data_IF_890061783165
#
_entry.id   IF_890061783165
#
_cell.length_a   1.000
_cell.length_b   1.000
_cell.length_c   1.000
_cell.angle_alpha   90.00
_cell.angle_beta   90.00
_cell.angle_gamma   90.00
#
_symmetry.space_group_name_H-M   'P 1'
#
loop_
_entity.id
_entity.type
_entity.pdbx_description
1 polymer ?
#
# COMPACT_ATOMS: atom_id res chain seq x y z
N UNK A 1 -29.68 9.75 36.56
CA UNK A 1 -30.53 9.97 35.37
C UNK A 1 -29.58 10.55 33.71
N UNK A 2 -28.29 10.13 33.54
CA UNK A 2 -27.85 10.79 32.62
C UNK A 2 -28.35 10.35 31.22
N UNK A 3 -28.79 11.57 30.78
CA UNK A 3 -29.28 11.19 29.40
C UNK A 3 -28.41 10.73 27.92
N UNK A 4 -29.05 10.47 26.94
CA UNK A 4 -27.76 9.31 26.14
C UNK A 4 -27.64 10.72 25.56
N UNK A 5 -26.06 10.56 25.47
CA UNK A 5 -25.47 11.62 24.01
C UNK A 5 -26.36 11.66 22.59
N UNK A 6 -26.82 12.74 22.84
CA UNK A 6 -27.58 13.42 21.19
C UNK A 6 -26.99 13.25 20.26
N UNK A 7 -25.84 12.58 19.47
CA UNK A 7 -25.04 12.88 18.32
C UNK A 7 -25.92 11.86 17.40
N UNK A 8 -27.03 12.07 17.02
CA UNK A 8 -27.59 10.87 15.75
C UNK A 8 -26.53 11.07 14.79
N UNK A 9 -25.70 10.20 14.77
CA UNK A 9 -25.03 10.25 13.01
C UNK A 9 -25.82 10.29 11.75
N UNK A 10 -25.64 10.91 11.20
CA UNK A 10 -26.67 11.22 9.81
C UNK A 10 -26.14 10.79 8.95
N UNK A 11 -26.50 8.72 8.63
CA UNK A 11 -26.10 8.54 8.03
C UNK A 11 -26.84 8.56 6.44
N UNK A 12 -26.22 9.29 5.82
CA UNK A 12 -26.65 9.61 4.55
C UNK A 12 -25.75 9.36 3.17
N UNK A 13 -25.74 7.81 3.16
CA UNK A 13 -25.44 6.62 1.94
C UNK A 13 -25.92 7.25 0.54
N UNK A 14 -25.05 7.03 -0.50
CA UNK A 14 -25.85 7.34 -1.87
C UNK A 14 -25.76 5.50 -2.31
N UNK A 15 -24.86 4.91 -1.44
CA UNK A 15 -25.11 3.61 -2.41
C UNK A 15 -25.26 2.71 -1.09
N UNK A 16 -26.23 1.50 -2.12
CA UNK A 16 -26.80 0.53 -1.30
C UNK A 16 -26.21 -0.98 -2.10
N UNK A 17 -26.67 -2.30 -1.66
CA UNK A 17 -26.74 -3.57 -2.61
C UNK A 17 -27.68 -4.00 -2.25
N UNK A 18 -28.32 -4.67 -3.52
CA UNK A 18 -29.33 -5.40 -3.51
C UNK A 18 -29.82 -6.55 -3.31
N UNK A 19 -28.52 -7.48 -3.57
CA UNK A 19 -28.48 -9.10 -3.45
C UNK A 19 -27.92 -9.30 -1.90
N UNK A 20 -28.26 -9.06 -1.19
CA UNK A 20 -28.01 -9.24 -0.20
C UNK A 20 -26.87 -8.66 1.22
N UNK A 21 -26.10 -8.94 2.22
CA UNK A 21 -25.46 -8.09 3.16
C UNK A 21 -23.93 -8.26 2.55
N UNK A 22 -23.54 -9.23 1.60
CA UNK A 22 -22.27 -9.53 1.23
C UNK A 22 -22.15 -9.32 -0.29
N UNK A 23 -23.62 -8.80 -0.75
CA UNK A 23 -23.49 -8.71 -2.33
C UNK A 23 -22.67 -7.14 -2.84
N UNK A 24 -22.57 -7.37 -4.30
CA UNK A 24 -21.96 -6.38 -5.13
C UNK A 24 -22.89 -6.33 -6.26
N UNK A 25 -24.13 -5.96 -6.16
CA UNK A 25 -25.33 -5.67 -7.28
C UNK A 25 -25.31 -4.17 -6.64
N UNK A 26 -24.82 -3.28 -6.82
CA UNK A 26 -24.85 -1.68 -6.07
C UNK A 26 -26.22 -1.45 -6.87
N UNK A 27 -26.58 -0.39 -5.99
CA UNK A 27 -27.89 0.56 -6.36
C UNK A 27 -27.30 2.29 -5.43
N UNK A 28 -27.71 2.72 -6.76
CA UNK A 28 -27.37 4.49 -6.27
C UNK A 28 -28.90 4.76 -6.06
N UNK A 29 -28.56 5.45 -4.82
CA UNK A 29 -30.17 6.17 -4.63
C UNK A 29 -30.72 7.38 -5.80
N UNK A 30 -32.10 7.07 -6.12
CA UNK A 30 -32.22 7.79 -7.25
C UNK A 30 -32.54 9.37 -6.94
N UNK A 31 -31.95 10.24 -7.99
CA UNK A 31 -31.88 11.71 -7.65
C UNK A 31 -33.33 12.42 -7.77
N UNK A 32 -34.20 11.53 -8.56
CA UNK A 32 -35.38 11.95 -8.56
C UNK A 32 -36.23 11.01 -7.81
N UNK A 33 -37.55 11.98 -7.10
CA UNK A 33 -37.95 11.23 -6.19
C UNK A 33 -39.19 10.34 -6.52
N UNK A 34 -39.59 10.94 -7.38
CA UNK A 34 -40.79 9.99 -8.09
C UNK A 34 -39.76 8.10 -7.96
N UNK A 35 -38.85 8.42 -8.78
CA UNK A 35 -38.02 7.18 -9.05
C UNK A 35 -37.69 6.49 -7.34
N UNK A 36 -38.02 7.21 -6.90
CA UNK A 36 -36.78 7.09 -5.53
C UNK A 36 -38.37 6.32 -4.47
N UNK A 37 -39.32 6.83 -4.63
CA UNK A 37 -40.43 6.08 -4.06
C UNK A 37 -41.09 5.28 -4.86
N UNK A 38 -41.23 4.88 -6.21
CA UNK A 38 -41.83 3.75 -6.92
C UNK A 38 -40.39 2.74 -6.36
N UNK A 39 -39.42 2.89 -6.18
CA UNK A 39 -38.26 1.84 -5.51
C UNK A 39 -38.37 1.59 -4.42
N UNK A 40 -38.69 2.49 -3.35
CA UNK A 40 -39.18 2.25 -2.02
C UNK A 40 -39.98 1.42 -1.77
N UNK A 41 -41.32 1.67 -2.93
CA UNK A 41 -42.50 1.05 -2.45
C UNK A 41 -42.45 -0.46 -3.44
N UNK A 42 -41.39 -0.92 -4.00
CA UNK A 42 -41.05 -2.70 -4.17
C UNK A 42 -41.42 -3.59 -3.28
N UNK A 43 -42.30 -3.93 -2.69
CA UNK A 43 -42.52 -5.25 -1.90
C UNK A 43 -41.10 -6.16 -1.71
N UNK A 44 -40.19 -6.14 -2.85
CA UNK A 44 -39.23 -7.04 -3.03
C UNK A 44 -37.86 -7.09 -2.57
N UNK A 45 -37.87 -5.41 -2.52
CA UNK A 45 -36.28 -5.13 -2.84
C UNK A 45 -35.88 -4.33 -1.25
N UNK A 46 -34.85 -5.50 -0.69
CA UNK A 46 -34.38 -4.87 0.35
C UNK A 46 -32.84 -4.67 -0.07
N UNK A 47 -32.41 -2.98 0.29
CA UNK A 47 -31.32 -3.16 0.57
C UNK A 47 -30.18 -3.08 1.75
N UNK A 48 -28.81 -3.19 1.30
CA UNK A 48 -27.74 -3.41 2.37
C UNK A 48 -25.96 -2.38 2.18
N UNK A 49 -25.85 -2.36 3.78
CA UNK A 49 -24.67 -2.11 3.73
C UNK A 49 -23.65 -3.02 3.33
N UNK A 50 -23.35 -3.51 2.39
CA UNK A 50 -22.30 -4.33 1.81
C UNK A 50 -21.16 -4.10 2.49
N UNK A 51 -20.81 -5.79 3.11
CA UNK A 51 -19.77 -6.14 4.25
C UNK A 51 -18.57 -6.13 3.01
N UNK A 52 -18.71 -6.41 1.87
CA UNK A 52 -17.63 -6.43 1.05
C UNK A 52 -17.01 -4.90 0.85
N UNK A 53 -18.01 -4.16 0.67
CA UNK A 53 -17.06 -2.67 0.77
C UNK A 53 -16.98 -2.35 1.79
N UNK A 54 -16.97 -2.99 3.10
CA UNK A 54 -16.64 -2.34 4.19
C UNK A 54 -17.62 -1.77 4.93
N UNK A 55 -18.91 -2.19 4.80
CA UNK A 55 -19.95 -1.59 5.16
C UNK A 55 -20.42 -2.71 6.72
N UNK A 56 -21.50 -2.74 6.79
CA UNK A 56 -22.01 -3.26 8.97
C UNK A 56 -22.76 -4.68 8.36
N UNK A 57 -23.28 -4.80 7.25
CA UNK A 57 -24.34 -6.15 6.71
C UNK A 57 -25.75 -5.55 6.81
N UNK A 58 -25.73 -4.79 7.85
CA UNK A 58 -26.96 -4.26 8.10
C UNK A 58 -28.05 -3.86 6.93
N UNK A 59 -29.41 -3.91 7.12
CA UNK A 59 -30.26 -3.72 6.19
C UNK A 59 -30.82 -1.63 5.77
N UNK A 60 -30.62 -1.42 4.93
CA UNK A 60 -30.98 0.18 4.85
C UNK A 60 -32.35 0.53 4.61
N UNK A 61 -32.76 2.03 4.61
CA UNK A 61 -34.03 1.95 4.23
C UNK A 61 -33.69 3.49 3.43
N UNK A 62 -34.56 3.63 1.99
CA UNK A 62 -33.82 4.29 1.18
C UNK A 62 -35.56 5.40 1.78
N UNK A 63 -34.74 6.59 2.14
CA UNK A 63 -35.18 7.71 2.43
C UNK A 63 -35.61 8.99 0.97
N UNK A 64 -37.13 8.78 -0.09
CA UNK A 64 -36.96 9.63 -0.38
C UNK A 64 -37.52 10.81 0.26
N UNK A 65 -37.08 11.60 -0.09
CA UNK A 65 -37.67 13.24 0.88
C UNK A 65 -38.05 14.29 -0.68
N UNK A 66 -38.76 15.26 -0.16
CA UNK A 66 -39.55 16.49 -0.68
C UNK A 66 -38.43 17.26 -1.39
N UNK A 67 -37.34 17.55 -0.70
CA UNK A 67 -36.62 18.71 -0.43
C UNK A 67 -35.14 18.71 -0.40
N UNK A 68 -34.90 17.27 0.08
CA UNK A 68 -33.22 17.09 0.15
C UNK A 68 -33.27 15.42 -0.85
N UNK A 69 -31.91 15.70 -1.51
CA UNK A 69 -31.39 14.56 -2.58
C UNK A 69 -31.68 13.22 -1.61
N UNK A 70 -32.53 12.12 -2.53
CA UNK A 70 -32.61 10.72 -1.78
C UNK A 70 -31.39 10.26 -1.27
N UNK A 71 -31.60 9.28 -0.34
CA UNK A 71 -30.16 8.31 0.45
C UNK A 71 -31.03 7.37 1.06
N UNK A 72 -30.14 6.81 1.09
CA UNK A 72 -30.08 5.64 2.11
C UNK A 72 -29.47 5.60 3.41
N UNK A 73 -30.00 5.23 4.54
CA UNK A 73 -29.81 4.86 6.05
C UNK A 73 -30.18 3.70 6.86
N UNK A 74 -29.58 3.32 7.86
CA UNK A 74 -29.77 2.46 8.54
C UNK A 74 -30.93 2.24 9.24
N UNK A 75 -31.85 1.54 9.61
CA UNK A 75 -32.63 1.65 10.75
C UNK A 75 -32.32 1.99 12.06
N UNK A 76 -33.22 2.90 12.46
CA UNK A 76 -32.67 3.69 13.33
C UNK A 76 -32.46 2.69 14.88
N UNK A 77 -31.20 3.27 15.07
CA UNK A 77 -30.41 2.68 16.38
C UNK A 77 -29.54 1.49 15.75
N UNK A 78 -29.16 1.39 14.21
CA UNK A 78 -28.21 0.57 13.73
C UNK A 78 -27.10 1.31 12.84
N UNK A 79 -26.97 2.38 13.02
CA UNK A 79 -26.16 3.23 12.73
C UNK A 79 -24.85 3.39 13.01
N UNK A 80 -24.54 3.50 14.38
CA UNK A 80 -23.58 2.94 15.23
C UNK A 80 -22.81 2.08 15.44
N UNK A 81 -23.24 1.00 14.53
CA UNK A 81 -22.09 -0.05 13.99
C UNK A 81 -21.94 -0.12 12.75
N UNK A 82 -21.63 0.90 12.40
CA UNK A 82 -21.10 1.08 10.82
C UNK A 82 -20.24 2.25 11.06
N UNK A 83 -18.73 2.16 10.50
CA UNK A 83 -18.03 2.98 10.01
C UNK A 83 -18.26 4.23 9.71
N UNK A 84 -19.00 2.97 8.24
CA UNK A 84 -19.20 4.30 7.05
C UNK A 84 -20.30 5.14 7.17
N UNK A 85 -20.75 5.08 8.58
CA UNK A 85 -21.90 5.54 8.76
C UNK A 85 -21.79 7.36 8.28
N UNK A 86 -20.93 7.77 8.79
CA UNK A 86 -20.18 9.15 9.07
C UNK A 86 -19.30 9.60 7.51
N UNK A 87 -19.18 8.40 6.58
CA UNK A 87 -17.94 8.58 5.12
C UNK A 87 -19.16 7.98 4.12
N UNK A 88 -19.86 9.04 3.90
CA UNK A 88 -20.47 8.36 2.14
C UNK A 88 -19.96 8.13 1.11
N UNK A 89 -18.72 8.90 1.05
CA UNK A 89 -17.69 8.96 -0.41
C UNK A 89 -16.38 7.81 0.07
N UNK A 90 -16.61 7.23 1.08
CA UNK A 90 -15.81 5.54 1.41
C UNK A 90 -16.37 4.59 1.52
N UNK A 91 -17.69 4.74 1.66
CA UNK A 91 -18.89 3.40 0.70
C UNK A 91 -18.64 3.28 -0.96
N UNK A 92 -18.73 4.60 -1.36
CA UNK A 92 -18.18 4.57 -2.74
C UNK A 92 -17.55 3.94 -3.15
N UNK A 93 -16.01 4.54 -2.88
CA UNK A 93 -15.24 4.58 -3.49
C UNK A 93 -14.74 2.58 -2.66
N UNK A 94 -14.97 1.90 -1.46
CA UNK A 94 -14.43 1.12 -1.21
C UNK A 94 -15.62 -0.41 -2.38
N UNK A 95 -17.02 0.63 -2.76
CA UNK A 95 -17.87 -0.61 -4.29
C UNK A 95 -17.29 -0.22 -5.05
N UNK A 96 -16.15 0.72 -5.36
CA UNK A 96 -15.94 0.74 -7.11
C UNK A 96 -14.39 -0.21 -7.08
N UNK A 97 -14.16 0.12 -5.72
CA UNK A 97 -12.86 -0.76 -5.72
C UNK A 97 -13.34 -2.62 -5.71
N UNK A 98 -14.36 -3.01 -5.11
CA UNK A 98 -14.50 -4.46 -5.44
C UNK A 98 -15.11 -4.44 -6.55
N UNK A 99 -16.02 -3.74 -7.45
CA UNK A 99 -16.16 -3.87 -8.94
C UNK A 99 -15.03 -4.19 -10.00
N UNK A 100 -14.04 -3.01 -9.84
CA UNK A 100 -13.03 -2.88 -10.26
C UNK A 100 -12.30 -4.45 -10.14
N UNK A 101 -11.70 -4.94 -9.19
CA UNK A 101 -11.50 -6.06 -8.89
C UNK A 101 -12.23 -7.45 -9.90
N UNK A 102 -13.69 -7.12 -9.57
CA UNK A 102 -14.21 -8.47 -10.16
C UNK A 102 -14.07 -8.31 -11.75
N UNK A 103 -14.62 -7.09 -12.52
CA UNK A 103 -14.19 -7.03 -13.34
C UNK A 103 -13.49 -7.12 -14.13
N UNK A 104 -11.81 -6.73 -13.32
CA UNK A 104 -10.63 -7.12 -13.41
C UNK A 104 -10.39 -8.96 -13.80
N UNK A 105 -11.10 -9.31 -12.76
CA UNK A 105 -11.01 -10.88 -12.80
C UNK A 105 -11.55 -11.79 -13.99
N UNK A 106 -13.15 -11.21 -14.34
CA UNK A 106 -13.59 -11.51 -15.25
C UNK A 106 -12.76 -10.96 -16.69
N UNK A 107 -12.01 -9.59 -16.86
CA UNK A 107 -11.57 -10.01 -18.41
C UNK A 107 -9.90 -10.52 -18.67
N UNK A 108 -9.84 -10.91 -17.27
CA UNK A 108 -8.47 -12.53 -17.33
C UNK A 108 -9.20 -13.18 -17.67
N UNK A 109 -10.29 -13.79 -17.08
CA UNK A 109 -10.89 -14.88 -17.61
C UNK A 109 -10.87 -14.91 -19.09
N UNK A 110 -11.68 -13.96 -19.82
CA UNK A 110 -11.70 -13.68 -21.40
C UNK A 110 -10.45 -13.65 -21.92
N UNK A 111 -9.28 -13.83 -21.19
CA UNK A 111 -7.80 -13.82 -21.68
C UNK A 111 -7.31 -14.84 -21.30
N UNK A 112 -8.43 -15.79 -20.95
CA UNK A 112 -7.48 -17.57 -20.72
C UNK A 112 -6.85 -17.44 -19.49
N UNK A 113 -7.21 -16.88 -18.29
CA UNK A 113 -6.54 -16.64 -16.99
C UNK A 113 -6.95 -16.65 -15.88
N UNK A 114 -6.86 -17.60 -14.74
CA UNK A 114 -7.31 -17.74 -13.24
C UNK A 114 -6.80 -17.20 -12.31
N UNK A 115 -7.39 -15.71 -12.20
CA UNK A 115 -7.17 -14.56 -11.21
C UNK A 115 -7.73 -15.14 -9.97
N UNK A 116 -7.35 -14.82 -8.67
CA UNK A 116 -7.85 -15.32 -7.52
C UNK A 116 -8.08 -13.37 -6.96
N UNK A 117 -9.38 -13.18 -6.66
CA UNK A 117 -9.57 -11.96 -6.09
C UNK A 117 -8.72 -11.91 -4.17
N UNK A 118 -8.44 -10.56 -3.68
CA UNK A 118 -7.97 -11.03 -2.77
C UNK A 118 -6.90 -11.64 -2.10
N UNK A 119 -6.29 -12.32 -2.75
CA UNK A 119 -5.27 -13.39 -2.90
C UNK A 119 -4.44 -13.11 -1.57
N UNK A 120 -4.47 -13.98 -0.57
CA UNK A 120 -3.18 -14.04 0.40
C UNK A 120 -1.67 -14.42 -0.44
N UNK A 121 -0.90 -13.27 0.21
CA UNK A 121 0.52 -14.09 -0.17
C UNK A 121 1.30 -14.02 0.78
N UNK A 122 2.52 -14.97 0.87
CA UNK A 122 2.92 -15.34 2.19
C UNK A 122 3.34 -14.66 2.95
N UNK A 123 3.73 -14.48 4.18
CA UNK A 123 3.57 -13.58 5.45
C UNK A 123 2.35 -12.51 5.62
N UNK A 124 0.99 -13.35 4.85
CA UNK A 124 -0.33 -12.22 5.68
C UNK A 124 -0.45 -10.57 4.84
N UNK A 125 0.28 -10.60 3.27
CA UNK A 125 0.13 -9.46 2.88
C UNK A 125 -1.31 -9.71 1.46
N UNK A 126 -1.78 -9.18 1.69
CA UNK A 126 -3.56 -9.38 0.45
C UNK A 126 -3.23 -8.66 -0.48
N UNK A 127 -3.11 -9.23 -1.50
CA UNK A 127 -3.29 -8.93 -2.89
C UNK A 127 -4.33 -8.39 -3.18
N UNK A 128 -4.45 -7.58 -4.61
CA UNK A 128 -6.19 -7.50 -4.96
C UNK A 128 -6.49 -9.03 -5.90
N UNK A 129 -5.48 -8.85 -6.99
CA UNK A 129 -5.65 -9.79 -7.78
C UNK A 129 -4.66 -10.53 -8.01
N UNK A 130 -4.37 -11.84 -8.08
CA UNK A 130 -3.17 -12.65 -8.34
C UNK A 130 -3.22 -14.01 -9.09
N UNK A 131 -2.66 -13.70 -10.49
CA UNK A 131 -2.33 -14.28 -12.16
C UNK A 131 -1.75 -14.75 -11.87
N UNK A 132 -1.01 -16.35 -12.57
CA UNK A 132 -0.41 -16.48 -13.40
C UNK A 132 -0.61 -16.63 -14.94
N UNK A 133 0.14 -15.82 -15.56
CA UNK A 133 0.45 -15.83 -16.90
C UNK A 133 1.61 -15.95 -17.85
N UNK A 134 1.64 -17.28 -18.22
CA UNK A 134 2.60 -17.96 -18.99
C UNK A 134 3.77 -18.52 -18.00
N UNK A 135 3.20 -18.73 -16.87
CA UNK A 135 4.33 -19.32 -16.04
C UNK A 135 5.13 -18.10 -15.17
N UNK A 136 4.65 -17.07 -14.93
CA UNK A 136 4.95 -15.38 -14.46
C UNK A 136 4.16 -15.74 -13.39
N UNK A 137 4.27 -15.26 -12.10
CA UNK A 137 3.27 -14.47 -10.88
C UNK A 137 3.17 -13.26 -11.24
N UNK A 138 1.81 -12.75 -11.52
CA UNK A 138 2.12 -11.01 -10.76
C UNK A 138 0.47 -10.87 -10.05
N UNK A 139 0.89 -10.10 -9.84
CA UNK A 139 -0.45 -9.48 -9.03
C UNK A 139 -0.51 -7.47 -9.63
N UNK A 140 -2.01 -7.54 -9.82
CA UNK A 140 -2.63 -6.25 -9.81
C UNK A 140 -3.15 -5.88 -8.74
N UNK A 141 -2.72 -4.16 -8.35
CA UNK A 141 -3.20 -3.65 -7.02
C UNK A 141 -3.88 -2.45 -7.93
N UNK A 142 -5.34 -2.66 -7.22
CA UNK A 142 -6.24 -1.41 -7.35
C UNK A 142 -6.24 -0.16 -6.35
N UNK A 143 -5.51 0.65 -6.25
CA UNK A 143 -5.13 1.80 -5.84
C UNK A 143 -6.04 2.86 -6.00
N UNK A 144 -7.64 3.16 -5.62
CA UNK A 144 -8.33 4.59 -5.59
C UNK A 144 -8.18 5.55 -4.81
N UNK A 145 -7.73 4.62 -3.32
CA UNK A 145 -8.00 5.81 -2.31
C UNK A 145 -6.21 6.23 -2.02
N UNK A 146 -5.96 7.55 -1.62
CA UNK A 146 -4.65 8.05 -1.37
C UNK A 146 -3.90 7.35 -0.78
N UNK A 147 -2.70 6.90 -1.26
CA UNK A 147 -1.43 6.54 -0.73
C UNK A 147 -0.20 7.12 -0.59
N UNK A 148 0.46 7.36 0.14
CA UNK A 148 1.76 8.22 0.11
C UNK A 148 3.09 7.05 -0.52
N UNK A 149 3.77 8.35 -1.19
CA UNK A 149 5.38 7.66 -1.87
C UNK A 149 5.50 6.66 -1.12
N UNK A 150 6.23 7.43 0.37
CA UNK A 150 6.74 6.15 1.33
C UNK A 150 5.89 4.47 1.55
N UNK A 151 3.97 4.65 1.76
CA UNK A 151 3.43 3.81 1.86
C UNK A 151 3.31 2.94 0.40
N UNK A 152 3.29 3.30 -0.54
CA UNK A 152 3.18 2.80 -1.94
C UNK A 152 5.05 2.02 -2.11
N UNK A 153 6.12 2.50 -1.84
CA UNK A 153 6.90 1.96 -1.82
C UNK A 153 7.03 0.39 -1.35
N UNK A 154 7.01 1.00 0.37
CA UNK A 154 6.92 -0.44 0.97
C UNK A 154 6.49 -1.70 0.87
N UNK A 155 4.89 -0.97 0.01
CA UNK A 155 3.83 -2.06 -0.43
C UNK A 155 4.45 -2.95 -1.75
N UNK A 156 4.80 -1.68 -2.56
CA UNK A 156 5.05 -2.39 -3.90
C UNK A 156 6.63 -3.47 -3.80
N UNK A 157 7.30 -2.65 -2.89
CA UNK A 157 8.76 -3.75 -2.56
C UNK A 157 8.23 -5.16 -1.85
N UNK A 158 7.37 -4.63 -0.92
CA UNK A 158 6.84 -6.51 -0.34
C UNK A 158 6.21 -6.97 -1.32
N UNK A 159 5.62 -6.65 -2.03
CA UNK A 159 4.77 -7.98 -3.11
C UNK A 159 5.53 -8.33 -4.35
N UNK A 160 6.73 -7.52 -4.52
CA UNK A 160 7.86 -7.63 -5.97
C UNK A 160 8.98 -9.23 -4.99
N UNK A 161 8.47 -9.15 -3.27
CA UNK A 161 9.45 -10.19 -2.96
C UNK A 161 8.76 -11.26 -2.73
N UNK A 162 7.85 -11.25 -3.54
CA UNK A 162 6.78 -12.40 -3.50
C UNK A 162 6.23 -12.85 -4.95
N UNK A 163 5.79 -12.25 -5.92
CA UNK A 163 5.63 -12.03 -7.14
C UNK A 163 6.72 -11.56 -8.03
N UNK A 164 6.71 -11.95 -9.42
CA UNK A 164 7.64 -11.83 -10.39
C UNK A 164 7.31 -10.73 -10.82
N UNK A 165 6.26 -10.02 -10.77
CA UNK A 165 5.44 -8.96 -11.80
C UNK A 165 4.24 -8.29 -10.80
N UNK A 166 4.39 -7.14 -10.47
CA UNK A 166 3.72 -6.06 -9.50
C UNK A 166 3.23 -4.84 -10.40
N UNK A 167 1.62 -5.03 -11.23
CA UNK A 167 0.71 -3.78 -11.21
C UNK A 167 0.06 -2.80 -10.51
N UNK A 168 0.60 -1.65 -10.65
CA UNK A 168 -0.69 -0.84 -9.93
C UNK A 168 -1.34 0.03 -10.94
N UNK A 169 -3.13 -0.23 -10.73
CA UNK A 169 -3.53 0.45 -11.50
C UNK A 169 -4.04 2.02 -10.34
N UNK A 170 -3.66 3.22 -10.73
CA UNK A 170 -4.08 4.50 -9.58
C UNK A 170 -5.18 4.56 -10.33
N UNK A 171 -6.22 4.95 -9.26
CA UNK A 171 -7.48 5.87 -9.32
C UNK A 171 -7.06 8.00 -9.97
N UNK A 172 -7.96 8.30 -10.47
CA UNK A 172 -7.95 9.42 -10.82
C UNK A 172 -6.99 10.60 -9.86
N UNK A 173 -7.86 10.40 -8.55
CA UNK A 173 -7.24 11.02 -7.69
C UNK A 173 -5.93 11.03 -7.06
N UNK A 174 -5.18 9.59 -7.47
CA UNK A 174 -4.04 9.60 -7.14
C UNK A 174 -2.43 10.86 -7.67
N UNK A 175 -1.88 11.40 -6.49
CA UNK A 175 -1.00 12.18 -6.08
C UNK A 175 -0.16 12.41 -7.45
N UNK A 176 -0.12 13.92 -7.79
CA UNK A 176 1.71 13.76 -8.48
C UNK A 176 2.55 13.11 -8.48
N UNK A 177 3.42 13.49 -7.18
CA UNK A 177 4.41 12.72 -6.83
C UNK A 177 4.40 11.40 -6.76
N UNK A 178 3.28 10.65 -6.22
CA UNK A 178 2.98 8.94 -6.95
C UNK A 178 3.43 8.40 -7.92
N UNK A 179 2.79 9.52 -8.82
CA UNK A 179 2.81 8.62 -10.50
C UNK A 179 4.29 9.28 -10.16
N UNK A 180 4.87 10.01 -10.38
CA UNK A 180 6.13 10.84 -11.06
C UNK A 180 7.03 9.70 -10.49
N UNK A 181 6.83 9.10 -9.15
CA UNK A 181 8.11 8.22 -8.65
C UNK A 181 7.83 6.94 -8.92
N UNK A 182 6.71 6.59 -9.79
CA UNK A 182 6.29 5.37 -10.40
C UNK A 182 6.76 5.23 -11.46
N UNK A 183 6.96 6.36 -12.51
CA UNK A 183 7.47 6.90 -13.60
C UNK A 183 9.13 6.93 -13.75
N UNK A 184 9.51 7.45 -12.91
CA UNK A 184 11.16 7.60 -12.41
C UNK A 184 11.23 5.79 -12.52
N UNK A 185 11.14 4.92 -11.61
CA UNK A 185 11.41 3.54 -11.24
C UNK A 185 10.65 2.65 -12.45
N UNK A 186 10.00 3.23 -13.05
CA UNK A 186 9.18 2.28 -14.17
C UNK A 186 8.68 2.25 -15.39
N UNK A 187 8.74 4.17 -15.46
CA UNK A 187 8.73 4.08 -16.97
C UNK A 187 7.67 4.04 -17.28
N UNK A 188 6.52 3.46 -16.88
CA UNK A 188 5.06 3.75 -17.56
C UNK A 188 4.02 3.76 -15.54
N UNK A 189 3.16 4.31 -15.65
CA UNK A 189 2.56 4.36 -14.50
C UNK A 189 0.39 3.71 -15.30
N UNK A 190 0.10 3.17 -14.56
CA UNK A 190 -1.43 2.88 -15.54
C UNK A 190 -2.54 3.53 -14.10
N UNK A 191 -3.04 4.04 -14.61
CA UNK A 191 -4.27 4.61 -14.17
C UNK A 191 -5.44 4.29 -14.32
N UNK A 192 -6.72 3.82 -13.85
CA UNK A 192 -8.11 3.06 -13.94
C UNK A 192 -9.21 4.19 -13.53
N UNK A 193 -9.78 4.50 -14.55
CA UNK A 193 -11.74 4.97 -14.85
C UNK A 193 -12.37 4.26 -15.29
N UNK A 194 -13.52 4.61 -14.63
CA UNK A 194 -14.70 4.36 -15.29
C UNK A 194 -15.54 5.24 -16.62
N UNK A 195 -15.74 4.67 -17.62
CA UNK A 195 -16.07 5.46 -18.69
C UNK A 195 -16.81 6.40 -17.92
N UNK A 196 -17.39 8.22 -18.07
CA UNK A 196 -17.80 9.24 -17.46
C UNK A 196 -19.24 9.24 -17.70
N UNK A 197 -19.91 8.10 -18.38
CA UNK A 197 -21.44 8.31 -19.35
C UNK A 197 -21.94 6.96 -18.32
N UNK A 198 -20.70 6.12 -17.60
CA UNK A 198 -21.20 4.65 -16.78
C UNK A 198 -21.45 5.10 -15.42
N UNK A 199 -22.80 5.49 -14.97
CA UNK A 199 -23.03 5.27 -13.31
C UNK A 199 -22.24 3.95 -12.94
N UNK A 200 -22.19 3.96 -11.54
CA UNK A 200 -21.75 2.76 -10.87
C UNK A 200 -22.57 1.71 -10.71
N UNK A 201 -23.92 2.18 -11.07
CA UNK A 201 -25.16 0.87 -11.02
C UNK A 201 -25.00 0.46 -12.46
N UNK A 202 -24.34 -0.13 -13.29
CA UNK A 202 -24.28 -0.18 -14.40
C UNK A 202 -22.92 -0.84 -14.99
N UNK A 203 -21.84 -0.43 -13.69
CA UNK A 203 -20.69 -0.56 -13.86
C UNK A 203 -20.32 -2.28 -13.95
N UNK A 204 -20.35 -3.24 -14.86
CA UNK A 204 -20.81 -4.96 -14.73
C UNK A 204 -19.93 -5.51 -15.85
N UNK A 205 -19.31 -4.86 -16.68
CA UNK A 205 -18.16 -5.17 -17.89
C UNK A 205 -16.85 -4.51 -17.94
N UNK A 206 -16.12 -5.07 -18.72
CA UNK A 206 -14.85 -5.05 -18.75
C UNK A 206 -14.53 -3.65 -19.69
N UNK A 207 -15.71 -3.27 -21.00
CA UNK A 207 -15.69 -2.01 -21.89
C UNK A 207 -15.98 -0.76 -21.32
N UNK A 208 -16.80 -0.71 -19.93
CA UNK A 208 -17.03 0.61 -19.28
C UNK A 208 -16.00 0.71 -18.61
N UNK A 209 -14.48 -0.07 -18.53
CA UNK A 209 -13.73 0.58 -17.96
C UNK A 209 -12.34 0.82 -19.15
N UNK A 210 -11.49 2.01 -18.31
CA UNK A 210 -10.96 2.42 -19.14
C UNK A 210 -9.28 3.05 -18.79
N UNK A 211 -8.11 2.56 -19.39
CA UNK A 211 -6.76 2.12 -18.44
C UNK A 211 -6.26 3.54 -19.16
N UNK A 212 -5.19 4.80 -17.91
CA UNK A 212 -4.74 5.52 -18.78
C UNK A 212 -3.29 4.80 -18.70
N UNK A 213 -2.15 5.40 -19.76
CA UNK A 213 -1.08 5.25 -19.65
C UNK A 213 -0.03 5.98 -19.76
N UNK A 214 0.18 6.94 -18.30
CA UNK A 214 1.09 7.54 -18.42
C UNK A 214 2.12 7.74 -18.31
N UNK A 215 3.04 8.19 -19.34
CA UNK A 215 4.40 8.53 -19.56
C UNK A 215 5.07 9.53 -19.14
N UNK A 216 6.29 10.17 -19.11
CA UNK A 216 6.50 11.71 -18.95
C UNK A 216 6.12 12.68 -19.50
N UNK A 217 5.49 12.67 -20.61
CA UNK A 217 4.81 13.36 -21.71
C UNK A 217 3.69 13.77 -21.52
N UNK A 218 2.74 12.19 -21.82
CA UNK A 218 1.12 12.22 -22.16
C UNK A 218 0.85 11.00 -21.23
N UNK A 219 -0.47 11.39 -21.18
CA UNK A 219 -1.61 10.19 -20.73
C UNK A 219 -2.40 9.68 -22.02
N UNK A 220 -2.50 8.62 -22.43
CA UNK A 220 -3.23 8.02 -23.45
C UNK A 220 -4.09 7.17 -22.90
N UNK A 221 -5.77 7.11 -23.03
CA UNK A 221 -6.57 6.17 -22.14
C UNK A 221 -7.20 5.30 -23.85
N UNK A 222 -6.90 4.28 -23.43
CA UNK A 222 -7.93 3.05 -24.12
C UNK A 222 -8.36 2.29 -22.89
N UNK A 223 -9.55 1.43 -23.67
CA UNK A 223 -10.94 0.64 -23.11
C UNK A 223 -9.98 -0.68 -22.75
N UNK A 224 -10.28 -1.32 -21.17
CA UNK A 224 -9.49 -2.30 -20.83
C UNK A 224 -9.68 -3.39 -21.91
N UNK A 225 -10.62 -3.27 -22.60
CA UNK A 225 -11.34 -5.10 -23.69
C UNK A 225 -9.81 -4.60 -24.71
N UNK A 226 -8.89 -3.37 -24.87
CA UNK A 226 -7.96 -3.46 -25.64
C UNK A 226 -6.57 -3.77 -25.01
N UNK A 227 -6.88 -3.05 -23.41
CA UNK A 227 -5.43 -3.75 -23.24
C UNK A 227 -5.55 -5.18 -22.61
N UNK A 228 -4.28 -6.01 -22.68
CA UNK A 228 -3.85 -7.55 -22.36
C UNK A 228 -2.95 -7.64 -20.74
N UNK A 229 -3.04 -7.82 -20.43
CA UNK A 229 -1.95 -8.97 -19.62
C UNK A 229 -0.72 -10.32 -20.06
N UNK A 230 0.42 -9.84 -20.31
CA UNK A 230 1.41 -10.51 -20.99
C UNK A 230 2.15 -11.17 -19.83
N UNK A 231 3.23 -11.68 -20.05
CA UNK A 231 4.29 -12.35 -19.09
C UNK A 231 5.23 -11.16 -18.64
N UNK A 232 5.56 -10.03 -19.12
CA UNK A 232 6.08 -8.59 -18.95
C UNK A 232 5.01 -7.72 -17.48
N UNK A 233 4.10 -8.14 -17.49
CA UNK A 233 2.69 -7.44 -17.02
C UNK A 233 1.75 -6.76 -17.68
N UNK A 234 1.32 -5.72 -17.38
CA UNK A 234 0.02 -5.35 -17.76
C UNK A 234 0.58 -4.73 -19.09
N UNK A 235 -0.36 -4.86 -20.19
CA UNK A 235 -0.07 -3.97 -21.63
C UNK A 235 -1.37 -3.30 -21.80
N UNK A 236 -1.04 -2.13 -22.37
CA UNK A 236 -1.60 -1.13 -22.95
C UNK A 236 -0.80 -0.63 -24.43
N UNK A 237 -2.22 -0.09 -25.41
CA UNK A 237 -1.70 0.20 -26.92
C UNK A 237 -0.41 1.04 -26.67
N UNK A 238 -0.49 1.90 -25.55
CA UNK A 238 0.51 3.10 -25.68
C UNK A 238 1.98 2.42 -24.38
N UNK A 239 1.88 1.21 -24.20
CA UNK A 239 2.85 0.63 -22.79
C UNK A 239 3.94 0.96 -23.91
N UNK A 240 4.32 0.00 -24.71
CA UNK A 240 5.40 0.32 -25.94
C UNK A 240 6.18 1.56 -25.92
N UNK A 241 5.83 2.45 -26.54
CA UNK A 241 5.62 3.91 -26.62
C UNK A 241 6.44 4.59 -25.45
N UNK A 242 5.55 4.31 -24.27
CA UNK A 242 5.55 5.08 -22.85
C UNK A 242 7.21 4.51 -22.72
N UNK A 243 7.45 2.86 -22.71
CA UNK A 243 8.72 2.50 -22.18
C UNK A 243 9.84 3.09 -23.14
N UNK A 244 9.74 2.77 -24.54
CA UNK A 244 10.81 3.60 -24.82
C UNK A 244 11.53 5.33 -24.79
N UNK A 245 9.79 5.92 -24.78
CA UNK A 245 10.43 7.07 -24.10
C UNK A 245 10.96 6.89 -22.63
N UNK A 246 10.50 6.36 -21.69
CA UNK A 246 11.67 6.58 -20.66
C UNK A 246 13.03 5.84 -20.82
N UNK A 247 13.31 5.03 -21.78
CA UNK A 247 14.78 4.21 -22.06
C UNK A 247 15.42 5.34 -22.76
N UNK A 248 14.83 6.25 -23.34
CA UNK A 248 15.95 7.56 -23.83
C UNK A 248 15.92 8.28 -22.85
N UNK A 249 14.86 8.54 -22.19
CA UNK A 249 15.64 9.62 -21.03
C UNK A 249 16.42 9.31 -20.01
N UNK A 250 16.69 7.52 -19.72
CA UNK A 250 17.62 7.19 -19.42
C UNK A 250 19.02 7.62 -19.81
N UNK A 251 18.82 7.07 -21.24
CA UNK A 251 19.95 7.27 -21.51
C UNK A 251 20.51 8.98 -21.76
N UNK A 252 20.23 9.91 -22.45
CA UNK A 252 20.52 11.26 -21.91
C UNK A 252 21.07 11.71 -20.19
N UNK A 253 20.23 10.91 -19.46
CA UNK A 253 20.66 11.32 -17.97
C UNK A 253 21.99 10.63 -17.55
N UNK A 254 22.13 9.35 -18.34
CA UNK A 254 23.17 8.71 -18.42
C UNK A 254 24.66 9.65 -18.47
N UNK A 255 24.17 9.65 -20.05
CA UNK A 255 25.64 10.08 -20.87
C UNK A 255 26.64 11.36 -19.91
N UNK A 256 26.02 11.95 -18.94
CA UNK A 256 27.44 12.72 -18.65
C UNK A 256 28.25 11.95 -17.23
N UNK A 257 27.33 11.06 -17.24
CA UNK A 257 28.08 10.32 -15.75
C UNK A 257 29.27 9.83 -16.15
N UNK A 258 28.88 8.98 -17.51
CA UNK A 258 29.35 8.34 -17.98
C UNK A 258 30.78 9.19 -18.45
N UNK A 259 31.08 10.47 -19.24
CA UNK A 259 32.28 10.82 -19.67
C UNK A 259 33.17 11.41 -18.86
N UNK A 260 32.09 11.68 -17.37
CA UNK A 260 33.47 11.51 -15.79
C UNK A 260 34.05 10.71 -15.53
N UNK A 261 33.74 9.67 -15.71
CA UNK A 261 34.49 8.26 -15.06
C UNK A 261 35.31 7.78 -15.93
N UNK A 262 35.41 7.99 -17.62
CA UNK A 262 36.44 8.19 -18.34
C UNK A 262 37.44 9.13 -18.52
N UNK A 263 37.61 9.85 -17.87
CA UNK A 263 38.62 11.08 -18.11
C UNK A 263 40.07 10.62 -17.06
N UNK A 264 41.18 10.59 -17.29
CA UNK A 264 42.22 10.23 -16.92
C UNK A 264 43.15 11.13 -16.33
N UNK A 265 42.31 12.28 -16.48
CA UNK A 265 43.30 13.81 -16.24
C UNK A 265 43.04 14.86 -14.78
N UNK A 266 42.33 14.40 -13.63
CA UNK A 266 42.86 14.65 -12.44
C UNK A 266 43.12 14.04 -11.51
N UNK A 267 44.58 13.29 -11.79
CA UNK A 267 45.40 12.95 -10.96
C UNK A 267 46.45 13.39 -10.14
N UNK A 268 46.65 14.86 -11.33
CA UNK A 268 48.31 15.45 -11.01
C UNK A 268 47.36 17.07 -10.62
N UNK A 269 47.77 17.06 -9.24
CA UNK A 269 46.89 18.35 -8.39
C UNK A 269 46.68 18.34 -7.06
N UNK A 270 46.60 17.21 -5.85
CA UNK A 270 47.20 17.41 -4.70
C UNK A 270 47.85 16.89 -4.20
N UNK A 271 49.18 16.74 -4.62
CA UNK A 271 50.59 16.74 -4.14
C UNK A 271 51.17 18.07 -3.63
N UNK A 272 51.06 19.03 -3.95
CA UNK A 272 51.51 20.39 -4.16
C UNK A 272 51.21 21.24 -3.13
N UNK A 273 50.04 20.99 -2.42
CA UNK A 273 49.78 21.63 -0.97
C UNK A 273 50.48 20.75 0.29
N UNK A 274 51.15 19.51 0.44
CA UNK A 274 51.71 19.24 1.65
C UNK A 274 53.15 19.29 1.61
N UNK A 275 53.95 20.03 0.49
CA UNK A 275 55.18 20.40 0.32
C UNK A 275 55.62 21.49 1.02
N UNK A 276 54.79 22.56 1.88
CA UNK A 276 54.70 23.64 2.47
C UNK A 276 54.39 23.92 3.88
N UNK A 277 54.51 22.79 4.44
CA UNK A 277 53.79 22.18 6.45
C UNK A 277 55.32 21.78 6.52
N UNK A 278 56.29 20.97 6.39
CA UNK A 278 57.19 20.23 6.71
C UNK A 278 58.31 20.83 6.76
N UNK A 279 58.64 22.19 6.80
CA UNK A 279 60.14 22.91 6.80
C UNK A 279 60.30 23.29 8.03
N UNK A 280 60.55 22.71 9.23
CA UNK A 280 61.40 22.97 10.32
C UNK A 280 61.66 21.64 11.19
N UNK A 281 62.48 20.59 10.90
CA UNK A 281 63.02 20.20 11.29
C UNK A 281 64.30 19.27 10.80
N UNK A 282 65.82 20.01 11.19
CA UNK A 282 67.07 19.15 11.04
C UNK A 282 67.28 18.44 12.08
N UNK A 283 67.71 17.22 11.53
CA UNK A 283 69.04 17.13 12.59
C UNK A 283 69.24 15.26 11.93
N UNK A 284 70.30 14.93 11.28
CA UNK A 284 70.73 13.74 10.89
C UNK A 284 71.91 13.56 11.97
N UNK A 285 72.92 11.86 12.54
CA UNK A 285 72.53 11.08 11.51
C UNK A 285 72.98 9.97 11.65
N UNK A 286 73.20 8.59 11.23
CA UNK A 286 73.38 7.51 10.95
C UNK A 286 72.99 6.08 12.03
N UNK A 287 73.28 4.91 11.47
CA UNK A 287 73.59 4.02 10.38
C UNK A 287 72.84 2.97 9.28
N UNK A 288 73.46 2.68 8.77
CA UNK A 288 73.05 1.14 7.40
C UNK A 288 73.55 -0.22 8.23
N UNK A 289 73.63 -1.37 7.81
CA UNK A 289 72.86 -1.58 6.70
C UNK A 289 71.78 -2.88 6.93
N UNK A 290 71.24 -3.57 5.56
CA UNK A 290 71.28 -5.31 5.27
C UNK A 290 70.22 -6.15 6.28
N UNK A 291 68.74 -6.15 4.87
CA UNK A 291 68.85 -7.84 4.79
C UNK A 291 68.28 -7.96 3.39
N UNK A 292 68.72 -9.13 2.65
CA UNK A 292 68.11 -10.03 1.09
C UNK A 292 66.20 -10.10 1.92
N UNK A 293 65.33 -10.72 0.81
CA UNK A 293 65.23 -11.54 -0.58
C UNK A 293 64.30 -11.19 -0.80
N UNK A 294 64.05 -12.10 -2.20
CA UNK A 294 62.73 -11.69 -3.22
C UNK A 294 61.58 -12.92 -3.62
N UNK A 295 60.69 -12.88 -3.46
CA UNK A 295 59.53 -13.54 -4.08
C UNK A 295 58.58 -13.05 -5.62
N UNK A 296 59.19 -13.55 -6.66
CA UNK A 296 58.52 -14.17 -7.87
C UNK A 296 56.91 -13.54 -7.85
N UNK A 297 56.21 -13.42 -8.88
CA UNK A 297 55.10 -13.56 -9.55
C UNK A 297 54.96 -14.20 -10.83
N UNK A 298 54.29 -15.03 -10.46
CA UNK A 298 53.78 -15.75 -12.28
C UNK A 298 52.40 -15.12 -12.60
N UNK A 299 53.14 -14.60 -13.73
CA UNK A 299 51.67 -14.33 -14.78
C UNK A 299 50.65 -15.11 -14.92
N UNK A 300 49.29 -14.59 -14.83
CA UNK A 300 48.49 -16.45 -16.15
C UNK A 300 47.24 -15.63 -16.61
N UNK A 301 46.95 -16.09 -17.39
CA UNK A 301 45.96 -15.20 -18.51
C UNK A 301 44.34 -15.22 -18.21
N UNK A 302 44.66 -14.08 -18.79
CA UNK A 302 42.62 -13.64 -18.97
C UNK A 302 41.94 -15.15 -19.69
N UNK A 303 40.72 -15.34 -18.86
CA UNK A 303 39.78 -15.89 -19.44
C UNK A 303 38.71 -15.17 -19.45
N UNK A 304 37.97 -15.23 -20.60
CA UNK A 304 36.48 -14.48 -20.33
C UNK A 304 35.32 -14.49 -19.19
N UNK A 305 35.20 -13.55 -18.68
CA UNK A 305 33.80 -13.75 -17.47
C UNK A 305 32.64 -14.32 -17.90
N UNK A 306 31.79 -15.35 -17.95
CA UNK A 306 30.11 -15.17 -18.11
C UNK A 306 29.47 -14.74 -17.08
N UNK A 307 28.52 -14.08 -17.54
CA UNK A 307 27.25 -13.34 -16.63
C UNK A 307 27.20 -14.07 -15.13
N UNK A 308 27.59 -13.28 -13.89
CA UNK A 308 26.96 -14.27 -13.17
C UNK A 308 25.66 -14.17 -12.54
N UNK A 309 24.64 -15.28 -12.82
CA UNK A 309 23.61 -15.68 -12.05
C UNK A 309 23.39 -15.56 -10.41
N UNK A 310 22.72 -14.75 -9.82
CA UNK A 310 22.73 -15.02 -8.49
C UNK A 310 22.59 -16.11 -8.41
N UNK A 311 22.94 -17.41 -7.48
CA UNK A 311 23.10 -18.34 -6.89
C UNK A 311 22.09 -18.29 -5.77
N UNK A 312 21.18 -18.96 -5.26
CA UNK A 312 20.59 -18.87 -3.71
C UNK A 312 21.54 -18.72 -2.81
N UNK A 313 21.11 -17.75 -2.14
CA UNK A 313 21.26 -16.85 -1.03
C UNK A 313 22.15 -17.97 0.26
N UNK A 314 23.01 -17.88 1.32
CA UNK A 314 23.16 -19.11 2.05
C UNK A 314 22.32 -18.30 2.87
N UNK A 315 21.78 -20.26 3.74
CA UNK A 315 20.70 -20.24 4.89
C UNK A 315 21.73 -19.73 6.00
N UNK A 316 21.50 -19.03 6.60
CA UNK A 316 22.20 -17.73 7.50
C UNK A 316 21.81 -19.14 8.79
N UNK A 317 22.91 -19.16 9.55
CA UNK A 317 22.63 -20.24 11.18
C UNK A 317 21.85 -19.46 11.91
N UNK A 318 21.00 -20.58 12.86
CA UNK A 318 19.96 -19.93 13.86
C UNK A 318 20.63 -19.31 14.75
N UNK A 319 20.33 -18.17 14.82
CA UNK A 319 21.13 -17.35 16.71
C UNK A 319 21.22 -15.63 16.10
N UNK A 320 21.54 -15.20 14.86
CA UNK A 320 21.88 -14.31 14.12
C UNK A 320 20.38 -13.32 13.93
N UNK A 321 19.89 -12.97 15.09
CA UNK A 321 18.45 -11.92 15.21
C UNK A 321 17.96 -11.24 14.22
N UNK A 322 17.31 -11.34 13.31
CA UNK A 322 17.01 -10.06 12.30
C UNK A 322 16.36 -9.41 13.23
N UNK A 323 16.41 -7.91 13.21
CA UNK A 323 16.03 -7.04 13.75
C UNK A 323 13.96 -7.42 13.31
N UNK A 324 13.33 -7.79 14.55
CA UNK A 324 12.12 -8.36 13.84
C UNK A 324 11.00 -6.95 13.33
N UNK A 325 11.37 -5.69 12.94
CA UNK A 325 10.83 -5.08 12.67
C UNK A 325 11.71 -3.98 11.55
N UNK A 326 12.13 -4.38 10.90
CA UNK A 326 12.99 -3.75 9.80
C UNK A 326 12.16 -2.76 8.68
N UNK A 327 10.89 -3.32 8.98
CA UNK A 327 9.77 -3.03 8.14
C UNK A 327 9.16 -1.45 9.06
N UNK A 328 9.83 -1.22 10.14
CA UNK A 328 9.19 -0.21 10.37
C UNK A 328 10.25 0.74 10.71
N UNK A 329 11.33 0.37 10.10
CA UNK A 329 12.83 1.22 11.03
C UNK A 329 12.56 2.77 10.16
N UNK A 330 11.58 3.68 9.38
CA UNK A 330 10.93 4.54 8.94
C UNK A 330 10.14 5.38 9.74
N UNK A 331 9.75 5.01 11.07
CA UNK A 331 9.19 5.72 12.30
C UNK A 331 10.07 6.08 12.91
N UNK A 332 10.82 7.49 12.21
CA UNK A 332 12.39 7.68 13.31
C UNK A 332 11.70 9.07 14.35
N UNK A 333 12.05 8.52 15.71
CA UNK A 333 12.03 9.48 16.82
C UNK A 333 11.06 9.14 17.68
N UNK A 334 10.47 7.69 17.30
CA UNK A 334 9.39 7.17 18.32
C UNK A 334 9.97 7.08 19.35
N UNK A 335 10.63 6.79 19.77
CA UNK A 335 11.48 7.13 21.05
C UNK A 335 11.00 8.81 22.12
N UNK A 336 10.88 9.49 21.27
CA UNK A 336 10.62 10.95 21.63
C UNK A 336 8.78 10.88 21.78
N UNK A 337 8.29 10.06 21.44
CA UNK A 337 6.69 10.04 22.01
C UNK A 337 6.73 9.54 23.25
N UNK A 338 5.60 10.27 23.76
CA UNK A 338 5.18 9.44 24.89
C UNK A 338 4.41 8.35 24.71
N UNK A 339 5.01 7.39 25.62
CA UNK A 339 4.29 5.75 25.51
C UNK A 339 3.38 6.30 26.72
N UNK A 340 1.86 5.42 26.97
CA UNK A 340 0.79 5.83 27.41
C UNK A 340 1.91 4.94 28.94
N UNK A 341 1.42 5.22 30.23
CA UNK A 341 1.76 4.80 31.50
C UNK A 341 1.45 2.96 31.43
N UNK A 342 2.19 2.49 31.88
CA UNK A 342 2.19 0.93 32.19
C UNK A 342 2.60 0.34 30.94
N UNK A 343 2.51 0.60 30.00
CA UNK A 343 2.40 0.16 28.33
C UNK A 343 3.67 -0.27 28.08
N UNK A 344 5.04 -0.01 28.90
CA UNK A 344 6.05 -0.59 28.26
C UNK A 344 6.34 -1.32 29.54
N UNK A 345 6.39 -1.06 30.83
CA UNK A 345 6.64 -1.54 32.30
C UNK A 345 5.74 -3.28 32.04
N UNK A 346 4.75 -4.08 31.87
CA UNK A 346 3.58 -4.74 31.18
C UNK A 346 4.44 -5.57 30.42
N UNK A 347 5.42 -4.89 29.69
CA UNK A 347 6.42 -5.96 28.32
C UNK A 347 7.84 -6.08 28.46
N UNK A 348 8.48 -7.21 28.46
CA UNK A 348 10.04 -7.22 27.49
C UNK A 348 10.11 -6.22 27.06
N UNK A 349 11.47 -5.95 27.59
CA UNK A 349 12.01 -5.21 26.42
C UNK A 349 12.34 -5.32 24.70
N UNK A 350 12.52 -6.75 24.90
CA UNK A 350 12.38 -6.70 23.49
C UNK A 350 11.20 -6.56 22.47
N UNK A 351 10.13 -6.54 23.20
CA UNK A 351 8.86 -5.80 22.99
C UNK A 351 8.45 -4.25 23.01
N UNK A 352 9.05 -4.00 23.18
CA UNK A 352 8.89 -2.28 23.52
C UNK A 352 8.86 -1.32 22.29
N UNK A 353 9.35 -1.61 20.75
CA UNK A 353 9.73 -1.13 20.09
C UNK A 353 8.25 -1.41 19.47
N UNK A 354 7.50 -2.66 19.46
CA UNK A 354 7.05 -2.81 18.48
C UNK A 354 5.43 -2.46 19.44
N UNK A 355 4.96 -2.55 20.74
CA UNK A 355 4.07 -1.58 21.36
C UNK A 355 4.77 -0.13 20.88
N UNK A 356 5.48 0.58 20.53
CA UNK A 356 5.54 1.96 20.72
C UNK A 356 4.74 2.36 18.93
N UNK A 357 5.09 0.70 18.30
CA UNK A 357 4.31 1.28 16.97
C UNK A 357 3.49 0.72 16.75
N UNK A 358 2.66 0.25 17.74
CA UNK A 358 1.22 0.09 17.93
C UNK A 358 0.49 0.76 18.36
N UNK A 359 0.89 1.43 19.33
CA UNK A 359 0.53 2.54 20.14
C UNK A 359 0.42 3.83 19.19
N UNK A 360 1.31 4.37 18.30
CA UNK A 360 1.18 5.15 17.67
C UNK A 360 0.20 4.58 16.22
N UNK A 361 0.03 3.70 16.13
CA UNK A 361 -0.62 3.09 14.35
C UNK A 361 -2.32 3.51 15.03
N UNK A 362 -2.72 2.77 16.46
CA UNK A 362 -3.92 2.62 17.10
C UNK A 362 -4.52 4.26 17.59
N UNK A 363 -3.19 4.89 17.74
CA UNK A 363 -3.78 6.78 17.70
C UNK A 363 -3.96 7.27 16.32
N UNK A 364 -3.41 7.00 15.53
CA UNK A 364 -3.50 7.62 13.71
C UNK A 364 -4.00 6.57 12.55
N UNK A 365 -4.46 5.38 12.61
CA UNK A 365 -5.15 5.20 11.81
C UNK A 365 -6.46 4.57 12.14
N UNK A 366 -7.66 4.06 11.64
CA UNK A 366 -8.79 4.01 11.53
C UNK A 366 -9.72 3.56 13.02
N UNK A 367 -10.48 4.35 13.66
CA UNK A 367 -11.32 3.70 14.74
C UNK A 367 -10.79 2.07 15.02
N UNK A 368 -11.18 1.80 14.05
CA UNK A 368 -11.46 0.20 14.16
C UNK A 368 -10.67 -0.51 13.19
N UNK A 369 -10.46 -2.17 13.24
CA UNK A 369 -10.14 -2.71 12.26
C UNK A 369 -9.97 -3.97 13.30
N UNK A 370 -9.75 -5.35 11.54
CA UNK A 370 -9.29 -6.74 12.10
C UNK A 370 -8.41 -6.72 13.02
N UNK A 371 -8.29 -7.69 13.94
CA UNK A 371 -6.63 -8.07 14.86
C UNK A 371 -5.62 -8.32 14.51
N UNK A 372 -6.01 -8.76 13.06
CA UNK A 372 -4.63 -9.56 12.07
C UNK A 372 -3.82 -7.99 11.81
N UNK A 373 -3.98 -6.97 11.50
CA UNK A 373 -3.98 -6.11 11.38
C UNK A 373 -3.02 -5.25 12.74
N UNK A 374 -3.32 -5.51 13.76
CA UNK A 374 -2.11 -5.38 14.82
C UNK A 374 -1.20 -6.56 14.59
N UNK A 375 -0.92 -7.64 13.84
CA UNK A 375 0.14 -8.16 14.16
C UNK A 375 1.54 -7.92 13.29
N UNK A 376 2.83 -8.08 14.02
CA UNK A 376 3.58 -8.38 13.73
C UNK A 376 3.90 -9.63 13.21
N UNK A 377 4.02 -10.27 12.22
CA UNK A 377 4.77 -11.03 11.04
C UNK A 377 5.85 -11.95 11.71
N UNK A 378 6.54 -10.97 12.25
CA UNK A 378 8.16 -11.10 12.78
C UNK A 378 8.75 -10.86 14.35
N UNK A 379 7.34 -10.77 14.58
CA UNK A 379 7.50 -10.63 16.30
C UNK A 379 6.79 -11.66 16.86
N UNK A 380 7.41 -12.25 17.46
CA UNK A 380 6.50 -13.92 18.45
C UNK A 380 6.01 -12.67 20.02
N UNK A 381 5.22 -12.67 19.96
CA UNK A 381 5.12 -12.12 21.15
C UNK A 381 3.83 -12.82 22.05
N UNK A 382 3.08 -13.97 21.78
CA UNK A 382 2.82 -14.86 22.66
C UNK A 382 1.19 -14.24 22.65
N UNK A 383 0.84 -13.36 22.12
CA UNK A 383 -0.57 -12.39 22.65
C UNK A 383 -0.49 -10.65 23.85
N UNK A 384 1.18 -10.82 23.87
CA UNK A 384 1.54 -9.95 24.88
C UNK A 384 1.21 -8.62 24.51
N UNK A 385 1.46 -8.04 23.65
CA UNK A 385 1.34 -6.87 22.97
C UNK A 385 -0.12 -6.46 22.93
N UNK A 386 -1.01 -7.71 22.63
CA UNK A 386 -2.52 -7.04 22.23
C UNK A 386 -2.93 -6.91 24.04
N UNK A 387 -2.32 -7.87 24.98
CA UNK A 387 -2.94 -7.59 26.55
C UNK A 387 -2.75 -6.25 27.04
N UNK A 388 -1.23 -6.03 26.45
CA UNK A 388 -0.38 -4.87 26.99
C UNK A 388 -1.68 -3.60 26.45
N UNK A 389 -1.49 -3.78 25.22
CA UNK A 389 -2.73 -2.32 24.90
C UNK A 389 -3.79 -2.51 24.86
N UNK A 390 -4.37 -3.10 25.60
CA UNK A 390 -6.17 -3.46 26.39
C UNK A 390 -5.56 -2.78 27.52
N UNK A 391 -4.90 -3.44 28.45
CA UNK A 391 -4.35 -2.58 29.91
C UNK A 391 -4.20 -0.90 29.92
N UNK A 392 -3.29 -1.06 28.79
CA UNK A 392 -3.00 0.70 28.69
C UNK A 392 -4.36 1.51 27.92
N UNK A 393 -4.94 0.49 28.24
CA UNK A 393 -6.72 1.69 27.32
C UNK A 393 -6.18 2.42 26.21
N UNK A 394 -5.62 1.19 25.06
CA UNK A 394 -5.29 2.35 23.76
C UNK A 394 -6.33 1.04 22.99
N UNK A 395 -6.77 -0.12 22.99
CA UNK A 395 -7.38 -0.83 22.05
C UNK A 395 -8.44 -1.40 23.06
N UNK A 396 -10.04 -1.52 22.57
CA UNK A 396 -10.57 -2.83 23.14
C UNK A 396 -10.67 -3.60 22.44
N UNK A 397 -11.02 -4.89 22.24
CA UNK A 397 -11.46 -6.00 21.96
C UNK A 397 -13.08 -6.21 21.70
N UNK A 398 -13.54 -6.77 20.50
CA UNK A 398 -15.22 -7.05 20.38
C UNK A 398 -15.35 -8.20 18.94
N UNK A 399 -15.75 -8.75 19.71
CA UNK A 399 -16.50 -10.02 18.75
C UNK A 399 -17.35 -9.50 17.11
N UNK A 400 -16.54 -9.66 16.38
CA UNK A 400 -17.18 -9.18 14.89
C UNK A 400 -18.39 -10.21 14.36
N UNK A 401 -19.14 -9.68 13.36
CA UNK A 401 -20.28 -10.97 13.09
C UNK A 401 -19.93 -11.91 12.51
N UNK A 402 -18.62 -12.49 12.44
CA UNK A 402 -18.59 -13.60 11.83
C UNK A 402 -17.25 -14.79 13.03
N UNK A 403 -17.44 -14.03 14.19
CA UNK A 403 -16.54 -14.83 15.49
C UNK A 403 -14.57 -14.15 15.27
N UNK A 404 -14.72 -13.36 13.88
CA UNK A 404 -13.39 -12.86 13.82
C UNK A 404 -13.18 -11.69 14.86
N UNK A 405 -12.18 -11.68 15.84
CA UNK A 405 -11.96 -10.76 16.76
C UNK A 405 -11.44 -9.62 16.20
N UNK A 406 -11.83 -8.55 16.32
CA UNK A 406 -11.48 -7.31 15.96
C UNK A 406 -11.60 -6.41 17.31
N UNK A 407 -10.60 -4.83 16.84
CA UNK A 407 -10.18 -3.78 17.51
C UNK A 407 -10.68 -2.45 17.38
N UNK A 408 -11.30 -1.93 18.44
CA UNK A 408 -11.68 -0.37 18.03
C UNK A 408 -10.37 0.11 19.28
N UNK A 409 -10.21 1.65 19.35
CA UNK A 409 -9.28 2.78 19.93
C UNK A 409 -10.62 2.66 21.02
N UNK A 410 -9.93 2.80 22.38
CA UNK A 410 -11.13 2.87 23.23
C UNK A 410 -11.23 5.05 23.30
N UNK A 411 -12.00 4.81 24.19
CA UNK A 411 -12.84 5.99 24.10
C UNK A 411 -12.22 7.00 25.49
N UNK A 412 -11.17 6.39 26.06
CA UNK A 412 -10.82 6.78 27.55
C UNK A 412 -9.10 7.78 27.20
N UNK A 413 -9.50 8.89 28.00
CA UNK A 413 -8.14 9.87 28.56
C UNK A 413 -6.57 9.33 27.39
N UNK A 414 -6.72 8.14 27.76
CA UNK A 414 -5.24 7.81 27.96
C UNK A 414 -4.67 7.57 26.32
N UNK A 415 -5.71 7.43 25.48
CA UNK A 415 -5.38 7.60 23.78
C UNK A 415 -5.26 9.00 23.29
N UNK A 416 -6.20 10.14 23.99
CA UNK A 416 -5.53 11.39 24.25
C UNK A 416 -4.27 12.65 24.29
N UNK A 417 -3.66 11.85 25.27
CA UNK A 417 -2.27 12.40 25.65
C UNK A 417 -1.63 11.95 24.70
N UNK A 418 -1.36 11.38 23.91
CA UNK A 418 -0.23 11.22 23.05
C UNK A 418 -0.42 11.80 21.79
N UNK A 419 0.57 12.97 22.38
CA UNK A 419 1.14 13.89 21.62
C UNK A 419 2.91 13.74 21.58
N UNK A 420 3.12 14.06 20.89
CA UNK A 420 4.54 14.29 20.35
C UNK A 420 4.86 15.63 21.80
N UNK A 421 6.01 15.06 22.74
CA UNK A 421 6.98 16.27 23.91
C UNK A 421 7.50 17.22 23.06
N UNK A 422 6.94 18.74 23.05
CA UNK A 422 7.61 19.64 21.79
C UNK A 422 9.25 19.90 22.81
#
# INVERSE_FOLDING_TARGET
>A
MTSPPSHTKLDRLRHAVIDGSDGISIIVAPEDTETARKLRGADTQTFWCSTRGGGCGRRLELVAGDVRVNYFRHRRGEAHYCDLADKPDAIERSLLHLLLQTILRDWLAEQGFNATIEATLPDACRADLRVEVHAVDHTIEVQISSITVPAWSLRDQRYRGRVDTVTWLFGARTSRPLINEVLVNRGVAYTVARDADIPLKGLTRPEHIIIGTKSHTAEEWHPLVECKMTSSGFWTPATEQALAEHGRRREVQDAPKAKRVTSPQDSYGTSDRRAKIDGRKATTPRARPTDTRPAVRPETPRVPKKANRPGPLPVAPPGQGRNPLASFAWLEGLDEWGTPPGLLDALPAALHHAARVLAHMTTRIETTGPQTALAFPDVHDDGQLERALIEAGLIELYEGPAAVRRWRRAETSAATELRPKR
#
